data_IF_100371215259
#
_entry.id   IF_100371215259
#
_cell.length_a   1.000
_cell.length_b   1.000
_cell.length_c   1.000
_cell.angle_alpha   90.00
_cell.angle_beta   90.00
_cell.angle_gamma   90.00
#
_symmetry.space_group_name_H-M   'P 1'
#
loop_
_entity.id
_entity.type
_entity.pdbx_description
1 polymer ?
#
# COMPACT_ATOMS: atom_id res chain seq x y z
N UNK A 1 -5.73 6.65 8.54
CA UNK A 1 -4.18 5.87 8.79
C UNK A 1 -3.67 5.78 6.99
N UNK A 2 -3.98 4.44 6.53
CA UNK A 2 -3.19 4.70 5.00
C UNK A 2 -3.59 5.70 4.06
N UNK A 3 -5.07 5.78 3.76
CA UNK A 3 -6.16 6.57 2.60
C UNK A 3 -5.71 8.06 2.96
N UNK A 4 -5.57 8.48 4.55
CA UNK A 4 -5.30 9.93 4.94
C UNK A 4 -3.70 10.00 5.13
N UNK A 5 -3.26 9.54 5.29
CA UNK A 5 -1.84 10.12 5.59
C UNK A 5 -0.54 9.35 4.68
N UNK A 6 -0.52 8.28 4.46
CA UNK A 6 0.30 7.69 3.65
C UNK A 6 -0.02 7.90 1.62
N UNK A 7 -1.24 7.53 1.48
CA UNK A 7 -1.30 7.74 0.36
C UNK A 7 -1.67 9.05 -0.66
N UNK A 8 -2.04 10.32 -0.04
CA UNK A 8 -1.84 11.56 -0.46
C UNK A 8 -0.19 11.72 -0.81
N UNK A 9 0.75 11.49 0.13
CA UNK A 9 1.80 11.73 0.10
C UNK A 9 2.90 11.43 -1.10
N UNK A 10 1.92 9.94 -1.84
CA UNK A 10 2.58 9.23 -2.51
C UNK A 10 2.14 9.72 -4.19
N UNK A 11 1.16 10.44 -4.22
CA UNK A 11 0.56 11.28 -5.63
C UNK A 11 1.47 11.67 -6.75
N UNK A 12 0.99 11.36 -8.14
CA UNK A 12 1.56 12.11 -8.78
C UNK A 12 1.39 13.86 -9.19
N UNK A 13 0.90 14.01 -8.37
CA UNK A 13 0.72 15.71 -8.10
C UNK A 13 1.77 16.41 -6.69
N UNK A 14 1.86 15.33 -5.99
CA UNK A 14 2.85 15.62 -5.13
C UNK A 14 4.32 15.20 -5.61
N UNK A 15 4.55 14.24 -6.60
CA UNK A 15 5.71 14.11 -7.15
C UNK A 15 6.00 15.38 -8.39
N UNK A 16 5.28 15.88 -8.81
CA UNK A 16 5.42 16.74 -9.65
C UNK A 16 5.66 18.22 -8.95
N UNK A 17 5.49 18.36 -7.67
CA UNK A 17 5.82 19.38 -7.33
C UNK A 17 6.85 19.69 -6.44
N UNK A 18 7.32 18.15 -5.85
CA UNK A 18 8.68 18.09 -5.34
C UNK A 18 9.73 18.01 -6.16
N UNK A 19 9.34 17.42 -7.96
CA UNK A 19 10.15 17.48 -8.89
C UNK A 19 10.65 18.61 -9.55
N UNK A 20 9.65 19.72 -9.65
CA UNK A 20 9.60 20.97 -9.59
C UNK A 20 10.05 22.33 -8.79
N UNK A 21 9.48 22.41 -8.00
CA UNK A 21 9.27 23.44 -7.02
C UNK A 21 10.43 23.18 -5.91
N UNK A 22 10.79 21.44 -5.27
CA UNK A 22 11.45 21.15 -4.81
C UNK A 22 13.02 20.79 -5.14
N UNK A 23 13.00 20.82 -6.76
CA UNK A 23 14.16 20.07 -7.00
C UNK A 23 14.54 18.83 -6.76
N UNK A 24 13.47 17.89 -6.53
CA UNK A 24 13.51 16.59 -6.32
C UNK A 24 14.30 15.59 -7.60
N UNK A 25 15.32 15.00 -7.39
CA UNK A 25 15.78 13.89 -8.73
C UNK A 25 15.15 12.64 -8.42
N UNK A 26 15.38 11.65 -9.30
CA UNK A 26 14.40 10.30 -9.20
C UNK A 26 15.18 9.94 -7.93
N UNK A 27 16.32 9.80 -7.22
CA UNK A 27 16.48 9.24 -6.18
C UNK A 27 15.81 9.78 -5.51
N UNK A 28 15.95 11.13 -5.00
CA UNK A 28 15.16 11.82 -3.76
C UNK A 28 13.42 11.45 -4.17
N UNK A 29 13.18 11.18 -5.02
CA UNK A 29 11.36 11.45 -5.50
C UNK A 29 11.51 9.93 -4.58
N UNK A 30 12.30 8.78 -4.91
CA UNK A 30 12.70 7.04 -4.57
C UNK A 30 12.82 7.20 -3.25
N UNK A 31 13.86 8.08 -2.64
CA UNK A 31 13.73 7.78 -0.75
C UNK A 31 12.81 8.44 -0.01
N UNK A 32 11.76 9.29 -0.79
CA UNK A 32 10.75 9.89 -0.49
C UNK A 32 9.62 8.58 -0.33
N UNK A 33 9.32 8.05 -1.41
CA UNK A 33 8.38 7.21 -1.32
C UNK A 33 8.61 5.93 -0.34
N UNK A 34 10.05 5.57 -0.19
CA UNK A 34 10.21 4.88 0.61
C UNK A 34 9.88 4.90 2.12
N UNK A 35 10.43 6.06 2.67
CA UNK A 35 10.19 6.90 3.49
C UNK A 35 8.78 6.73 3.74
N UNK A 36 7.94 7.02 3.53
CA UNK A 36 6.59 7.28 3.63
C UNK A 36 5.67 5.70 3.31
N UNK A 37 5.73 4.99 2.39
CA UNK A 37 5.62 3.63 2.67
C UNK A 37 6.31 2.90 3.66
N UNK A 38 7.29 3.01 3.89
CA UNK A 38 7.52 2.48 5.86
C UNK A 38 7.02 2.69 6.51
N UNK A 39 6.89 3.49 7.08
CA UNK A 39 6.41 4.77 8.07
C UNK A 39 4.72 4.18 8.05
N UNK A 40 4.14 4.85 7.32
CA UNK A 40 2.49 4.13 7.14
C UNK A 40 2.81 2.60 7.21
N UNK A 41 3.03 1.47 6.34
CA UNK A 41 3.03 0.34 6.26
C UNK A 41 3.60 -0.31 7.98
N UNK A 42 4.87 -0.03 8.57
CA UNK A 42 5.18 -0.37 10.22
C UNK A 42 4.04 0.27 11.12
N UNK A 43 3.46 1.76 11.04
CA UNK A 43 2.60 1.92 11.60
C UNK A 43 1.12 0.98 11.44
N UNK A 44 0.70 0.53 10.58
CA UNK A 44 -0.63 -0.89 10.21
C UNK A 44 -0.13 -2.01 11.18
N UNK A 45 1.29 -2.36 10.52
CA UNK A 45 1.98 -3.67 11.00
C UNK A 45 1.68 -3.78 12.34
N UNK A 46 2.55 -2.63 13.48
CA UNK A 46 1.79 -2.84 14.85
C UNK A 46 0.81 -2.45 15.40
N UNK A 47 -0.08 -1.89 14.95
CA UNK A 47 -1.76 -1.93 15.17
C UNK A 47 -2.19 -3.39 14.94
N UNK A 48 -2.08 -4.21 13.36
CA UNK A 48 -2.26 -5.16 13.72
C UNK A 48 -2.27 -6.05 14.33
N UNK A 49 -0.89 -6.30 14.44
CA UNK A 49 -0.35 -7.28 15.10
C UNK A 49 -0.74 -7.20 17.19
N UNK A 50 -0.92 -5.97 17.09
CA UNK A 50 -1.24 -5.68 18.51
C UNK A 50 -3.13 -6.14 18.83
N UNK A 51 -3.99 -5.60 17.55
CA UNK A 51 -5.25 -5.58 18.24
C UNK A 51 -6.06 -7.14 18.02
N UNK A 52 -6.59 -7.48 19.33
CA UNK A 52 -6.99 -9.22 19.51
C UNK A 52 -7.79 -9.01 18.39
N UNK A 53 -8.48 -7.98 17.77
CA UNK A 53 -9.74 -8.09 16.12
C UNK A 53 -8.97 -8.45 15.78
N UNK A 54 -7.72 -8.69 15.35
CA UNK A 54 -6.61 -8.80 14.11
C UNK A 54 -7.51 -10.65 13.66
N UNK A 55 -7.95 -10.66 12.74
CA UNK A 55 -7.94 -12.22 12.28
C UNK A 55 -7.38 -12.49 10.70
N UNK A 56 -8.20 -13.55 9.94
CA UNK A 56 -7.36 -13.54 8.82
C UNK A 56 -7.33 -12.45 7.85
N UNK A 57 -8.16 -11.57 8.30
CA UNK A 57 -8.11 -10.15 7.37
C UNK A 57 -8.00 -9.14 8.63
N UNK A 58 -7.79 -7.64 8.32
CA UNK A 58 -7.67 -6.48 9.22
C UNK A 58 -8.79 -6.39 10.27
N UNK A 59 -9.75 -7.24 10.51
CA UNK A 59 -10.92 -7.01 11.56
C UNK A 59 -11.65 -8.36 11.52
N UNK A 60 -11.52 -9.33 11.67
CA UNK A 60 -12.12 -10.74 12.11
C UNK A 60 -11.50 -11.53 10.46
N UNK A 61 -12.54 -12.24 10.09
CA UNK A 61 -12.28 -13.36 9.50
C UNK A 61 -13.12 -13.35 8.11
N UNK A 62 -13.47 -11.91 7.99
CA UNK A 62 -14.23 -11.48 6.63
C UNK A 62 -13.67 -10.21 6.37
N UNK A 63 -13.38 -10.08 5.12
CA UNK A 63 -13.06 -8.73 4.46
C UNK A 63 -14.17 -7.72 4.97
N UNK A 64 -12.92 -6.35 4.94
CA UNK A 64 -13.54 -4.72 5.33
C UNK A 64 -13.34 -3.62 5.03
N UNK A 65 -13.71 -2.64 4.64
CA UNK A 65 -13.05 -1.85 3.63
C UNK A 65 -11.45 -1.25 4.30
N UNK A 66 -11.35 -1.88 5.78
CA UNK A 66 -9.43 -1.58 5.86
C UNK A 66 -8.96 -2.60 5.24
N UNK A 67 -9.22 -4.26 4.47
CA UNK A 67 -8.64 -4.94 3.65
C UNK A 67 -8.46 -3.95 2.34
N UNK A 68 -9.28 -3.46 1.68
CA UNK A 68 -9.36 -2.79 0.52
C UNK A 68 -8.53 -1.61 0.78
N UNK A 69 -8.44 -0.96 1.41
CA UNK A 69 -7.68 0.06 1.87
C UNK A 69 -6.13 -0.53 1.88
N UNK A 70 -5.44 -1.24 2.45
CA UNK A 70 -4.29 -1.97 2.90
C UNK A 70 -3.93 -2.83 1.50
N UNK A 71 -4.71 -3.57 0.65
CA UNK A 71 -4.46 -3.82 -0.47
C UNK A 71 -4.72 -3.27 -1.52
N UNK A 72 -4.96 -2.03 -1.33
CA UNK A 72 -4.63 -0.57 -2.68
C UNK A 72 -3.12 -0.25 -2.53
N UNK A 73 -2.91 0.30 -1.14
CA UNK A 73 -1.26 0.83 -1.16
C UNK A 73 -0.30 -0.30 -1.30
N UNK A 74 -0.67 -2.16 -0.75
CA UNK A 74 0.49 -2.75 -1.21
C UNK A 74 0.57 -3.18 -2.53
N UNK A 75 -0.89 -2.82 -3.74
CA UNK A 75 -0.67 -3.39 -4.95
C UNK A 75 0.38 -1.74 -5.52
N UNK A 76 0.27 -0.76 -4.75
CA UNK A 76 0.67 0.36 -5.69
C UNK A 76 2.44 0.81 -5.15
N UNK A 77 2.55 -0.11 -3.93
CA UNK A 77 3.83 -0.31 -3.36
C UNK A 77 4.47 -1.38 -4.39
N UNK A 78 4.02 -2.40 -4.59
CA UNK A 78 4.87 -3.29 -5.83
C UNK A 78 4.52 -2.99 -6.75
N UNK A 79 3.71 -2.17 -7.88
CA UNK A 79 4.15 -1.45 -8.88
C UNK A 79 5.36 -0.52 -8.83
N UNK A 80 5.60 0.59 -7.49
CA UNK A 80 6.95 1.09 -7.63
C UNK A 80 7.97 -0.09 -6.87
N UNK A 81 7.83 -0.91 -7.20
CA UNK A 81 8.97 -1.78 -6.90
C UNK A 81 9.67 -1.54 -5.44
N UNK A 82 9.27 -1.05 -4.35
CA UNK A 82 9.13 -0.71 -3.72
C UNK A 82 9.12 -1.49 -2.64
N UNK A 83 9.81 -2.09 -1.19
CA UNK A 83 10.53 -2.61 -0.65
C UNK A 83 9.94 -2.27 0.79
N UNK A 84 9.39 -2.90 1.72
CA UNK A 84 8.69 -2.52 2.92
C UNK A 84 9.75 -3.61 3.78
N UNK A 85 10.24 -3.21 4.93
CA UNK A 85 10.52 -4.45 5.91
C UNK A 85 9.52 -4.74 6.97
N UNK A 86 10.04 -5.62 8.00
CA UNK A 86 9.32 -6.31 9.15
C UNK A 86 8.03 -5.87 9.71
N UNK A 87 6.87 -6.53 8.53
CA UNK A 87 5.39 -5.89 7.78
C UNK A 87 5.13 -8.00 7.75
N UNK A 88 5.50 -8.33 8.61
CA UNK A 88 4.67 -9.86 8.50
C UNK A 88 3.12 -10.11 8.73
N UNK A 89 2.67 -9.26 9.19
CA UNK A 89 0.65 -9.47 9.53
C UNK A 89 0.15 -8.41 8.65
N UNK A 90 0.97 -7.54 7.49
CA UNK A 90 0.50 -6.74 6.44
C UNK A 90 0.45 -7.57 5.75
N UNK A 91 1.77 -8.80 5.40
CA UNK A 91 1.80 -9.39 4.20
C UNK A 91 0.80 -10.56 4.18
N UNK A 92 0.51 -11.56 5.28
CA UNK A 92 -0.19 -12.24 5.37
C UNK A 92 -1.76 -11.76 5.44
N UNK A 93 -2.08 -10.72 6.20
CA UNK A 93 -3.76 -10.41 5.52
C UNK A 93 -3.67 -10.16 4.07
N UNK A 94 -2.70 -9.30 3.82
CA UNK A 94 -2.72 -9.29 1.94
C UNK A 94 -2.52 -10.43 1.35
N UNK A 95 -2.02 -11.36 1.53
CA UNK A 95 -2.03 -12.88 0.91
C UNK A 95 -3.66 -13.69 1.05
N UNK A 96 -4.49 -13.63 2.15
CA UNK A 96 -5.59 -13.90 2.68
C UNK A 96 -6.61 -13.05 1.62
N UNK A 97 -6.43 -11.86 1.12
CA UNK A 97 -7.01 -10.63 0.37
C UNK A 97 -6.94 -11.42 -1.38
N UNK A 98 -5.17 -11.54 -1.92
CA UNK A 98 -5.41 -12.36 -3.23
C UNK A 98 -6.18 -13.63 -3.24
N UNK A 99 -6.37 -14.00 -2.05
CA UNK A 99 -7.50 -15.38 -2.61
C UNK A 99 -8.84 -15.28 -2.90
N UNK A 100 -9.15 -13.99 -2.60
CA UNK A 100 -10.63 -13.72 -3.01
C UNK A 100 -10.47 -13.27 -4.26
N UNK A 101 -11.69 -14.20 -4.97
CA UNK A 101 -11.85 -13.56 -6.51
C UNK A 101 -12.25 -12.03 -6.85
N UNK A 102 -12.80 -11.43 -5.58
CA UNK A 102 -13.29 -10.11 -5.88
C UNK A 102 -11.96 -9.40 -5.75
N UNK A 103 -10.87 -9.46 -5.21
CA UNK A 103 -9.48 -8.99 -5.25
C UNK A 103 -8.81 -9.17 -6.57
N UNK A 104 -8.64 -10.73 -6.91
CA UNK A 104 -7.96 -11.10 -7.78
C UNK A 104 -8.60 -9.90 -8.98
N UNK A 105 -10.05 -10.14 -9.31
CA UNK A 105 -10.48 -9.37 -10.35
C UNK A 105 -10.27 -8.20 -10.23
N UNK A 106 -10.30 -7.30 -9.48
CA UNK A 106 -10.41 -5.43 -9.20
C UNK A 106 -8.93 -5.61 -9.22
N UNK A 107 -7.70 -6.42 -8.88
CA UNK A 107 -6.12 -6.22 -9.39
C UNK A 107 -6.18 -5.32 -10.64
N UNK A 108 -5.36 -4.25 -10.62
CA UNK A 108 -4.70 -2.77 -11.77
C UNK A 108 -4.48 -3.48 -13.01
N UNK A 109 -3.41 -4.69 -12.65
CA UNK A 109 -2.52 -5.12 -13.62
C UNK A 109 -4.06 -6.12 -14.80
N UNK A 110 -4.91 -6.27 -14.13
CA UNK A 110 -5.59 -6.85 -15.40
C UNK A 110 -6.80 -6.33 -15.65
N UNK A 111 -6.68 -5.28 -16.17
CA UNK A 111 -7.80 -3.87 -16.06
C UNK A 111 -7.38 -3.75 -17.35
N UNK A 112 -9.29 -3.35 -18.25
CA UNK A 112 -8.90 -2.80 -19.56
C UNK A 112 -8.45 -1.09 -19.89
N UNK A 113 -6.99 -1.34 -20.73
CA UNK A 113 -6.23 -0.13 -20.37
C UNK A 113 -4.54 -0.22 -19.26
N UNK A 114 -4.66 -1.38 -19.01
CA UNK A 114 -4.03 -1.15 -17.90
C UNK A 114 -2.39 -1.60 -18.93
N UNK A 115 -1.21 -0.77 -18.64
CA UNK A 115 0.22 -0.96 -18.99
C UNK A 115 0.39 -1.87 -18.59
N UNK A 116 1.11 -2.67 -20.16
CA UNK A 116 2.20 -3.79 -20.02
C UNK A 116 3.10 -3.50 -19.34
N UNK A 117 3.30 -4.20 -18.51
CA UNK A 117 4.90 -4.56 -17.78
C UNK A 117 5.62 -4.62 -18.88
#
# INVERSE_FOLDING_TARGET
MLAADTHPLITPRVKKYLTTAGKFDDAAWRAWQIHWFSTGLQAVEQRLASEPQTGVFCHGDAPTVADICLASIVVVMRIFKIEVANIPTVMRVMMACEQLEAFAVAEPSRQVGAAQA
#
